data_IF_117531134468
#
_entry.id   IF_117531134468
#
_cell.length_a   1.000
_cell.length_b   1.000
_cell.length_c   1.000
_cell.angle_alpha   90.00
_cell.angle_beta   90.00
_cell.angle_gamma   90.00
#
_symmetry.space_group_name_H-M   'P 1'
#
loop_
_entity.id
_entity.type
_entity.pdbx_description
1 polymer ?
#
# COMPACT_ATOMS: atom_id res chain seq x y z
N UNK A 1 -8.78 -9.74 -17.99
CA UNK A 1 -7.98 -9.59 -17.14
C UNK A 1 -8.13 -10.13 -15.99
N UNK A 2 -7.28 -10.20 -14.89
CA UNK A 2 -6.90 -10.33 -13.89
C UNK A 2 -7.69 -10.16 -12.84
N UNK A 3 -8.48 -9.97 -12.48
CA UNK A 3 -9.44 -9.83 -10.99
C UNK A 3 -8.27 -9.22 -10.10
N UNK A 4 -8.67 -8.10 -9.44
CA UNK A 4 -7.50 -7.77 -8.55
C UNK A 4 -8.29 -8.29 -7.04
N UNK A 5 -7.65 -9.28 -6.38
CA UNK A 5 -8.28 -9.88 -5.24
C UNK A 5 -8.01 -8.84 -3.90
N UNK A 6 -9.20 -8.51 -3.28
CA UNK A 6 -9.01 -7.37 -2.24
C UNK A 6 -8.78 -8.39 -1.24
N UNK A 7 -7.85 -7.54 -0.21
CA UNK A 7 -8.22 -8.07 1.61
C UNK A 7 -8.09 -7.24 2.47
N UNK A 8 -9.55 -7.53 3.33
CA UNK A 8 -9.94 -6.66 4.01
C UNK A 8 -8.36 -6.47 5.27
N UNK A 9 -7.83 -5.75 5.37
CA UNK A 9 -7.05 -5.66 5.91
C UNK A 9 -7.12 -4.31 7.38
N UNK A 10 -7.14 -5.43 8.60
CA UNK A 10 -7.55 -4.53 9.92
C UNK A 10 -6.66 -3.66 10.83
N UNK A 11 -6.36 -2.30 10.60
CA UNK A 11 -4.87 -1.81 11.77
C UNK A 11 -5.94 -1.31 12.92
N UNK A 12 -5.03 -0.90 13.30
CA UNK A 12 -5.21 0.31 14.78
C UNK A 12 -5.38 0.93 14.15
N UNK A 13 -6.05 1.75 15.60
CA UNK A 13 -6.78 2.86 14.96
C UNK A 13 -5.76 4.57 15.01
N UNK A 14 -4.90 3.70 15.67
CA UNK A 14 -3.38 4.84 15.58
C UNK A 14 -2.95 4.73 14.64
N UNK A 15 -2.85 3.39 14.26
CA UNK A 15 -1.94 3.08 12.90
C UNK A 15 -2.46 3.98 11.92
N UNK A 16 -3.94 3.63 11.86
CA UNK A 16 -4.61 4.29 10.33
C UNK A 16 -5.03 5.55 10.54
N UNK A 17 -4.59 6.49 11.60
CA UNK A 17 -4.52 7.75 11.56
C UNK A 17 -3.48 8.72 10.85
N UNK A 18 -2.53 7.95 11.51
CA UNK A 18 -0.87 7.91 11.20
C UNK A 18 -0.73 7.95 9.40
N UNK A 19 -1.42 6.49 9.42
CA UNK A 19 -1.27 6.62 7.60
C UNK A 19 -1.62 7.50 6.91
N UNK A 20 -3.30 7.87 7.58
CA UNK A 20 -4.03 8.56 6.86
C UNK A 20 -3.35 10.07 6.36
N UNK A 21 -2.13 10.71 7.21
CA UNK A 21 -1.90 11.55 7.82
C UNK A 21 -0.75 11.75 6.44
N UNK A 22 -0.13 10.60 6.88
CA UNK A 22 0.77 10.55 5.75
C UNK A 22 0.06 10.53 4.80
N UNK A 23 -0.52 9.70 4.40
CA UNK A 23 -0.84 9.54 2.41
C UNK A 23 -1.31 11.28 2.09
N UNK A 24 -1.60 12.12 3.01
CA UNK A 24 -2.72 13.31 2.56
C UNK A 24 -1.17 14.03 2.47
N UNK A 25 0.21 13.96 3.33
CA UNK A 25 1.44 15.12 2.90
C UNK A 25 1.89 14.35 1.99
N UNK A 26 1.50 13.21 1.37
CA UNK A 26 2.18 12.82 -0.30
C UNK A 26 1.02 12.65 -1.32
N UNK A 27 0.05 13.80 -1.04
CA UNK A 27 -0.66 13.18 -1.75
C UNK A 27 -1.03 12.16 -2.38
N UNK A 28 -1.30 11.11 -1.39
CA UNK A 28 -1.27 9.55 -1.88
C UNK A 28 -2.99 9.26 -1.18
N UNK A 29 -3.72 8.02 -1.93
CA UNK A 29 -4.67 7.68 -1.82
C UNK A 29 -4.30 6.81 -0.31
N UNK A 30 -5.16 6.53 0.82
CA UNK A 30 -4.44 5.75 2.00
C UNK A 30 -4.44 4.15 1.40
N UNK A 31 -4.84 3.82 0.52
CA UNK A 31 -4.71 2.65 0.04
C UNK A 31 -3.42 2.41 -0.99
N UNK A 32 -3.27 3.44 -1.47
CA UNK A 32 -1.69 3.66 -2.08
C UNK A 32 -0.71 3.80 -1.34
N UNK A 33 -0.58 4.40 -0.07
CA UNK A 33 0.30 4.43 0.74
C UNK A 33 0.35 3.21 1.28
N UNK A 34 -1.02 2.66 1.74
CA UNK A 34 -0.51 1.26 2.88
C UNK A 34 0.59 0.19 1.55
N UNK A 35 -0.26 0.21 0.39
CA UNK A 35 0.81 -0.63 -0.76
C UNK A 35 1.98 -0.18 -0.93
N UNK A 36 2.57 0.76 -1.20
CA UNK A 36 3.43 1.63 -0.95
C UNK A 36 4.29 1.22 -0.06
N UNK A 37 4.22 1.13 0.78
CA UNK A 37 4.78 0.24 2.27
C UNK A 37 5.08 -1.19 2.36
N UNK A 38 3.78 -1.99 1.70
CA UNK A 38 4.31 -3.29 1.79
C UNK A 38 4.89 -3.37 1.07
N UNK A 39 4.50 -3.16 -0.54
CA UNK A 39 6.18 -3.51 -1.72
C UNK A 39 7.25 -2.90 -1.23
N UNK A 40 7.17 -2.03 -0.46
CA UNK A 40 8.56 -1.63 -0.02
C UNK A 40 9.36 -3.00 0.74
N UNK A 41 8.51 -2.86 2.04
CA UNK A 41 8.71 -3.94 3.00
C UNK A 41 9.10 -5.19 2.66
N UNK A 42 8.80 -5.74 1.33
CA UNK A 42 8.41 -7.05 0.54
C UNK A 42 9.91 -6.88 -0.16
N UNK A 43 10.32 -5.41 -1.00
CA UNK A 43 11.58 -5.33 -1.46
C UNK A 43 12.83 -5.64 -0.56
N UNK A 44 12.81 -4.93 0.74
CA UNK A 44 13.58 -4.99 1.18
C UNK A 44 13.83 -6.63 1.83
N UNK A 45 12.96 -7.26 1.98
CA UNK A 45 12.86 -8.37 2.44
C UNK A 45 13.54 -9.23 1.80
N UNK A 46 13.42 -9.36 -0.08
CA UNK A 46 13.61 -9.52 -1.04
C UNK A 46 12.61 -10.81 -1.35
N UNK A 47 11.32 -10.31 -1.24
CA UNK A 47 10.14 -11.40 -1.33
C UNK A 47 8.95 -11.21 -2.40
N UNK A 48 9.78 -9.42 -2.93
CA UNK A 48 8.69 -8.92 -3.73
C UNK A 48 8.48 -9.65 -5.11
N UNK A 49 7.43 -10.11 -5.30
CA UNK A 49 7.48 -11.01 -6.71
C UNK A 49 8.18 -9.97 -8.06
N UNK A 50 9.21 -10.80 -9.12
CA UNK A 50 9.62 -10.06 -9.94
C UNK A 50 8.48 -9.62 -10.94
N UNK A 51 7.78 -9.95 -11.05
CA UNK A 51 6.20 -9.29 -12.19
C UNK A 51 5.18 -8.58 -11.33
N UNK A 52 5.96 -8.28 -9.98
CA UNK A 52 5.01 -7.20 -9.64
C UNK A 52 5.07 -5.81 -9.80
N UNK A 53 3.41 -5.02 -10.01
CA UNK A 53 3.93 -3.54 -11.22
C UNK A 53 3.81 -2.45 -9.78
N UNK A 54 4.39 -2.13 -9.91
CA UNK A 54 3.94 -0.93 -9.06
C UNK A 54 2.41 -0.02 -8.64
N UNK A 55 2.59 0.06 -7.66
CA UNK A 55 0.73 0.84 -7.32
C UNK A 55 0.48 2.05 -8.66
N UNK A 56 -0.87 1.64 -9.02
CA UNK A 56 -1.47 2.86 -9.58
C UNK A 56 -2.11 3.99 -8.33
N UNK A 57 -1.44 5.01 -8.62
CA UNK A 57 -2.22 5.55 -7.36
C UNK A 57 -3.46 6.06 -7.51
N UNK A 58 -3.42 6.31 -8.87
CA UNK A 58 -4.32 7.36 -9.56
C UNK A 58 -5.42 6.97 -9.81
N UNK A 59 -5.81 7.10 -9.54
CA UNK A 59 -7.23 6.67 -9.33
C UNK A 59 -7.13 7.12 -8.78
#
# INVERSE_FOLDING_TARGET
>A
MPAKKSYPLRLDAKLLAALKRWSEDELRSVNGQIEYLLRDALRKAGRLPRDAKPPVDEE
#
